data_IF_542968623287
#
_entry.id   IF_542968623287
#
_cell.length_a   1.000
_cell.length_b   1.000
_cell.length_c   1.000
_cell.angle_alpha   90.00
_cell.angle_beta   90.00
_cell.angle_gamma   90.00
#
_symmetry.space_group_name_H-M   'P 1'
#
loop_
_entity.id
_entity.type
_entity.pdbx_description
1 polymer ?
#
# COMPACT_ATOMS: atom_id res chain seq x y z
N UNK A 1 23.02 -6.90 -16.73
CA UNK A 1 22.11 -6.27 -17.22
C UNK A 1 22.22 -5.02 -16.29
N UNK A 2 21.03 -3.87 -17.14
CA UNK A 2 20.80 -2.87 -15.81
C UNK A 2 19.85 -2.86 -14.93
N UNK A 3 19.95 -2.82 -13.94
CA UNK A 3 18.75 -3.33 -12.68
C UNK A 3 17.97 -2.42 -13.00
N UNK A 4 16.66 -2.85 -13.39
CA UNK A 4 15.42 -1.91 -13.06
C UNK A 4 15.26 -1.45 -12.43
N UNK A 5 15.73 -0.18 -11.74
CA UNK A 5 15.60 0.37 -10.54
C UNK A 5 13.90 1.01 -10.22
N UNK A 6 12.72 0.25 -9.73
CA UNK A 6 11.40 0.42 -10.13
C UNK A 6 11.09 0.89 -8.87
N UNK A 7 12.07 1.63 -8.14
CA UNK A 7 11.89 2.33 -6.44
C UNK A 7 12.31 3.34 -7.42
N UNK A 8 12.90 3.75 -7.81
CA UNK A 8 13.37 5.27 -8.63
C UNK A 8 12.15 5.84 -9.71
N UNK A 9 11.44 4.66 -9.89
CA UNK A 9 9.77 5.26 -10.87
C UNK A 9 8.88 5.63 -9.91
N UNK A 10 8.86 4.51 -8.66
CA UNK A 10 7.82 5.04 -8.02
C UNK A 10 8.10 6.19 -7.01
N UNK A 11 9.63 6.77 -6.74
CA UNK A 11 9.94 7.60 -6.07
C UNK A 11 9.39 8.98 -7.14
N UNK A 12 10.00 8.92 -8.89
CA UNK A 12 9.58 9.94 -9.78
C UNK A 12 7.96 10.54 -9.49
N UNK A 13 7.32 9.05 -9.46
CA UNK A 13 5.60 9.34 -9.28
C UNK A 13 5.54 9.89 -8.07
N UNK A 14 6.01 9.63 -7.27
CA UNK A 14 5.41 10.30 -5.33
C UNK A 14 6.24 12.24 -6.09
N UNK A 15 7.30 12.56 -6.34
CA UNK A 15 7.84 13.60 -6.57
C UNK A 15 6.99 14.74 -7.42
N UNK A 16 6.24 13.78 -8.62
CA UNK A 16 5.50 14.77 -9.54
C UNK A 16 3.98 15.13 -8.77
N UNK A 17 3.48 14.38 -7.80
CA UNK A 17 2.73 14.71 -6.66
C UNK A 17 2.85 15.61 -5.57
N UNK A 18 4.53 16.24 -5.64
CA UNK A 18 4.99 17.02 -4.57
C UNK A 18 5.16 16.35 -2.73
N UNK A 19 5.16 14.92 -3.23
CA UNK A 19 5.33 14.14 -2.13
C UNK A 19 4.34 13.60 -0.78
N UNK A 20 2.78 14.25 -1.25
CA UNK A 20 1.95 14.59 -0.82
C UNK A 20 0.05 13.59 -1.23
N UNK A 21 -0.19 13.21 0.28
CA UNK A 21 -1.36 12.76 -0.43
C UNK A 21 -0.92 10.96 -0.14
N UNK A 22 -1.92 10.33 -0.82
CA UNK A 22 -2.58 8.82 -0.57
C UNK A 22 -2.39 8.09 -1.95
N UNK A 23 -1.23 7.22 -1.69
CA UNK A 23 -0.83 6.70 -3.17
C UNK A 23 -1.18 5.08 -2.88
N UNK A 24 -1.55 4.71 -3.84
CA UNK A 24 -1.79 2.87 -4.27
C UNK A 24 -0.71 2.34 -4.76
N UNK A 25 -0.43 1.15 -4.87
CA UNK A 25 1.03 1.03 -5.18
C UNK A 25 0.56 -0.59 -6.04
N UNK A 26 0.35 -1.07 -7.05
CA UNK A 26 -0.10 -2.65 -7.16
C UNK A 26 1.10 -3.47 -8.17
N UNK A 27 0.80 -4.10 -6.81
CA UNK A 27 1.69 -4.86 -7.29
C UNK A 27 1.17 -6.36 -7.93
N UNK A 28 1.90 -6.56 -8.96
CA UNK A 28 1.34 -7.97 -9.54
C UNK A 28 1.30 -9.34 -8.89
N UNK A 29 1.88 -9.88 -7.69
CA UNK A 29 2.26 -10.78 -6.55
C UNK A 29 2.83 -10.37 -5.96
N UNK A 30 2.27 -10.84 -4.77
CA UNK A 30 2.37 -10.35 -3.15
C UNK A 30 3.77 -10.80 -2.72
N UNK A 31 4.53 -9.49 -2.75
CA UNK A 31 5.82 -9.43 -2.00
C UNK A 31 6.58 -8.47 -0.84
N UNK A 32 6.26 -9.21 0.21
CA UNK A 32 6.56 -8.11 1.51
C UNK A 32 8.08 -8.00 1.48
N UNK A 33 9.08 -8.33 0.86
CA UNK A 33 10.53 -8.09 1.04
C UNK A 33 10.47 -6.81 -0.04
N UNK A 34 10.07 -6.74 -1.17
CA UNK A 34 9.73 -5.06 -2.01
C UNK A 34 9.59 -4.38 -1.23
N UNK A 35 8.21 -4.28 -0.27
CA UNK A 35 7.18 -3.65 0.37
C UNK A 35 8.26 -2.69 1.33
N UNK A 36 9.19 -3.98 2.25
CA UNK A 36 9.71 -3.00 3.12
C UNK A 36 11.14 -2.92 2.83
N UNK A 37 11.72 -3.28 1.78
CA UNK A 37 13.08 -2.73 0.98
C UNK A 37 12.40 -1.29 0.09
N UNK A 38 11.27 -1.09 -0.19
CA UNK A 38 10.92 0.34 -0.76
C UNK A 38 10.59 0.90 0.49
N UNK A 39 10.02 0.96 1.46
CA UNK A 39 10.04 1.74 2.90
C UNK A 39 11.07 2.32 3.52
N UNK A 40 12.37 0.89 3.49
CA UNK A 40 13.79 1.48 3.57
C UNK A 40 14.17 2.32 2.85
N UNK A 41 14.13 2.83 1.71
CA UNK A 41 14.34 3.08 0.76
C UNK A 41 14.05 4.64 0.53
N UNK A 42 12.77 4.89 0.70
CA UNK A 42 11.86 6.06 0.84
C UNK A 42 12.20 6.76 1.98
N UNK A 43 12.58 5.97 3.42
CA UNK A 43 12.73 6.44 4.71
C UNK A 43 11.28 6.68 5.19
N UNK A 44 10.29 5.84 4.81
CA UNK A 44 8.94 5.86 5.58
C UNK A 44 8.62 4.58 6.41
N UNK A 45 7.60 4.96 7.47
CA UNK A 45 7.35 4.41 8.17
C UNK A 45 6.64 2.76 7.73
N UNK A 46 7.51 1.59 7.78
CA UNK A 46 7.03 0.67 7.70
C UNK A 46 5.80 0.36 8.71
N UNK A 47 4.31 0.03 8.48
CA UNK A 47 3.54 0.02 8.85
C UNK A 47 2.57 -1.73 8.63
N UNK A 48 2.26 -2.64 9.61
CA UNK A 48 1.69 -3.82 8.97
C UNK A 48 0.49 -3.39 9.66
N UNK A 49 -0.32 -3.47 8.93
CA UNK A 49 -2.12 -3.25 9.29
C UNK A 49 -2.42 -3.94 10.02
N UNK A 50 -2.75 -5.35 9.47
CA UNK A 50 -2.57 -6.58 9.61
C UNK A 50 -2.41 -6.83 11.03
N UNK A 51 -1.11 -6.53 11.06
CA UNK A 51 -0.24 -7.09 12.41
C UNK A 51 -0.72 -6.49 13.63
N UNK A 52 -0.95 -4.79 13.50
CA UNK A 52 -1.09 -4.23 14.41
C UNK A 52 -2.43 -3.13 15.05
N UNK A 53 -3.60 -4.07 14.04
CA UNK A 53 -4.94 -3.48 14.11
C UNK A 53 -5.93 -4.83 14.10
N UNK A 54 -5.67 -5.75 13.16
CA UNK A 54 -6.29 -7.10 12.54
C UNK A 54 -6.26 -8.06 13.64
N UNK A 55 -5.19 -8.23 13.50
CA UNK A 55 -4.72 -9.56 14.65
C UNK A 55 -5.27 -9.73 15.67
N UNK A 56 -4.95 -8.46 16.70
CA UNK A 56 -5.27 -7.89 18.35
C UNK A 56 -7.16 -8.70 18.37
N UNK A 57 -7.93 -8.29 17.32
CA UNK A 57 -8.99 -8.23 16.95
C UNK A 57 -9.80 -9.74 17.10
N UNK A 58 -8.87 -10.72 16.69
CA UNK A 58 -9.03 -12.21 16.08
C UNK A 58 -10.17 -12.17 15.65
N UNK A 59 -11.18 -12.97 16.29
CA UNK A 59 -12.39 -13.07 15.27
C UNK A 59 -13.03 -12.02 14.93
N UNK A 60 -13.43 -11.00 15.69
CA UNK A 60 -13.65 -9.82 15.31
C UNK A 60 -13.14 -9.04 14.30
N UNK A 61 -12.30 -9.58 13.69
CA UNK A 61 -11.20 -8.48 12.68
C UNK A 61 -11.92 -7.87 11.58
N UNK A 62 -12.90 -8.70 11.14
CA UNK A 62 -14.13 -8.33 9.73
C UNK A 62 -15.27 -7.33 10.07
N UNK A 63 -15.15 -7.15 11.31
CA UNK A 63 -16.10 -6.03 11.87
C UNK A 63 -15.73 -4.84 11.66
N UNK A 64 -14.26 -4.85 11.41
CA UNK A 64 -13.31 -3.18 11.88
C UNK A 64 -14.01 -2.69 10.71
N UNK A 65 -14.41 -1.64 10.67
CA UNK A 65 -15.11 -0.60 9.88
C UNK A 65 -14.24 0.16 8.75
N UNK A 66 -14.64 0.55 7.65
CA UNK A 66 -13.60 1.41 6.65
C UNK A 66 -13.16 2.77 8.03
N UNK A 67 -14.22 3.11 8.27
CA UNK A 67 -13.90 4.54 8.97
C UNK A 67 -13.18 4.04 9.90
N UNK A 68 -12.57 3.17 10.56
CA UNK A 68 -11.72 3.14 11.21
C UNK A 68 -10.36 2.65 10.91
N UNK A 69 -10.53 2.16 9.77
CA UNK A 69 -9.48 2.27 8.74
C UNK A 69 -8.69 3.74 8.82
N UNK A 70 -9.26 4.81 8.00
CA UNK A 70 -8.91 5.49 8.24
C UNK A 70 -8.72 6.53 9.12
N UNK A 71 -9.58 6.52 10.38
CA UNK A 71 -8.84 7.23 11.23
C UNK A 71 -7.53 6.76 11.96
N UNK A 72 -7.48 5.47 11.38
CA UNK A 72 -5.60 4.79 11.65
C UNK A 72 -4.71 5.16 11.03
N UNK A 73 -5.35 5.08 9.50
CA UNK A 73 -4.50 6.12 8.02
C UNK A 73 -4.08 8.01 8.60
N UNK A 74 -5.23 8.18 9.30
CA UNK A 74 -4.82 9.71 9.49
C UNK A 74 -4.04 10.38 10.70
N UNK A 75 -4.06 8.85 11.75
CA UNK A 75 -3.20 8.73 12.98
C UNK A 75 -1.59 8.39 12.15
N UNK A 76 -1.42 8.02 11.60
CA UNK A 76 -0.08 7.23 10.57
C UNK A 76 0.36 8.94 9.97
N UNK A 77 -0.63 8.97 9.24
CA UNK A 77 0.03 10.32 8.40
C UNK A 77 -0.07 11.15 9.31
N UNK A 78 -0.20 11.66 10.01
CA UNK A 78 -0.15 12.65 10.85
C UNK A 78 1.27 13.29 11.68
N UNK A 79 1.55 11.44 11.93
CA UNK A 79 2.88 11.21 12.34
C UNK A 79 4.04 11.14 11.82
N UNK A 80 4.26 10.72 10.57
CA UNK A 80 5.38 10.85 9.65
C UNK A 80 4.87 10.00 8.12
N UNK A 81 5.62 10.26 7.05
CA UNK A 81 5.38 8.93 5.84
C UNK A 81 5.27 7.63 6.36
N UNK A 82 4.01 7.19 5.63
CA UNK A 82 4.83 5.50 6.19
C UNK A 82 4.27 4.86 4.75
N UNK A 83 4.32 3.36 4.63
CA UNK A 83 4.56 2.69 3.83
C UNK A 83 2.98 1.45 4.55
N UNK A 84 1.87 1.63 4.13
CA UNK A 84 1.12 0.66 5.45
C UNK A 84 1.11 -0.69 4.54
N UNK A 85 0.92 -1.29 4.80
CA UNK A 85 1.03 -2.54 4.48
C UNK A 85 0.17 -3.37 4.93
N UNK A 86 -0.62 -4.53 3.89
CA UNK A 86 -1.77 -5.46 4.64
C UNK A 86 -3.39 -4.69 4.34
N UNK A 87 -3.00 -3.30 4.51
CA UNK A 87 -4.56 -2.76 4.27
C UNK A 87 -5.88 -3.83 3.35
N UNK A 88 -5.40 -4.45 2.68
CA UNK A 88 -5.97 -5.13 1.55
C UNK A 88 -7.01 -6.51 2.24
N UNK A 89 -5.66 -6.93 3.26
CA UNK A 89 -6.40 -7.66 4.29
C UNK A 89 -7.93 -7.88 5.00
N UNK A 90 -8.05 -6.36 5.38
CA UNK A 90 -9.64 -5.62 5.50
C UNK A 90 -10.07 -5.66 4.93
N UNK A 91 -9.77 -5.01 3.33
CA UNK A 91 -10.57 -4.28 2.36
C UNK A 91 -11.03 -6.05 1.39
N UNK A 92 -10.34 -7.26 1.61
CA UNK A 92 -11.20 -8.16 1.15
C UNK A 92 -12.61 -8.85 1.69
N UNK A 93 -12.93 -8.27 3.11
CA UNK A 93 -14.00 -8.51 3.67
C UNK A 93 -15.33 -7.81 3.59
N UNK A 94 -14.90 -6.67 2.60
CA UNK A 94 -15.64 -5.50 1.85
C UNK A 94 -16.56 -5.81 1.00
N UNK A 95 -17.50 -4.97 0.55
CA UNK A 95 -18.06 -5.27 -0.74
C UNK A 95 -17.32 -4.54 -2.29
N UNK A 96 -17.05 -4.89 -3.24
CA UNK A 96 -17.02 -4.10 -4.27
C UNK A 96 -16.71 -2.64 -4.75
N UNK A 97 -18.18 -2.41 -4.28
CA UNK A 97 -18.56 -0.85 -4.00
C UNK A 97 -17.90 -0.07 -2.93
N UNK A 98 -18.00 -0.96 -1.71
CA UNK A 98 -16.69 -0.16 -0.39
C UNK A 98 -16.09 -0.03 -0.85
N UNK A 99 -15.14 -1.19 -1.50
CA UNK A 99 -13.58 -0.98 -2.29
C UNK A 99 -13.58 -0.14 -3.06
N UNK A 100 -13.82 0.32 -3.79
CA UNK A 100 -13.98 1.14 -5.06
C UNK A 100 -14.40 2.74 -4.80
N UNK A 101 -15.61 2.81 -3.42
CA UNK A 101 -15.68 3.94 -3.00
C UNK A 101 -14.58 4.69 -1.83
N UNK A 102 -14.35 3.49 -1.01
CA UNK A 102 -12.72 3.77 -0.05
C UNK A 102 -11.43 4.20 -0.78
N UNK A 103 -11.07 3.49 -2.03
CA UNK A 103 -10.32 3.75 -2.78
C UNK A 103 -9.82 5.19 -3.29
N UNK A 104 -11.11 5.98 -3.76
CA UNK A 104 -11.76 7.29 -4.43
C UNK A 104 -11.13 8.21 -3.33
N UNK A 105 -12.30 7.82 -2.31
CA UNK A 105 -11.70 8.67 -0.83
C UNK A 105 -9.90 8.86 -0.85
N UNK A 106 -9.70 7.37 -0.28
CA UNK A 106 -8.49 7.47 0.48
C UNK A 106 -7.40 8.72 -1.01
N UNK A 107 -7.38 8.44 -1.86
CA UNK A 107 -6.95 9.17 -2.86
C UNK A 107 -7.16 10.39 -3.13
N UNK A 108 -8.32 10.91 -2.88
CA UNK A 108 -8.41 12.35 -3.19
C UNK A 108 -8.60 12.71 -1.66
N UNK A 109 -8.44 12.12 -0.30
CA UNK A 109 -7.81 12.59 0.84
C UNK A 109 -6.36 13.65 0.84
N UNK A 110 -6.44 14.84 1.36
CA UNK A 110 -5.26 15.45 2.26
C UNK A 110 -4.67 14.75 2.90
N UNK A 111 -3.91 14.04 2.76
CA UNK A 111 -3.12 13.25 4.47
C UNK A 111 -2.02 14.23 4.56
N UNK A 112 -1.77 14.33 6.01
CA UNK A 112 -0.77 15.19 6.36
C UNK A 112 1.02 15.34 5.93
N UNK A 113 1.18 13.97 6.25
CA UNK A 113 2.30 13.27 5.30
C UNK A 113 1.66 12.12 4.58
N UNK A 114 2.58 11.94 3.14
CA UNK A 114 2.29 10.92 2.13
C UNK A 114 2.28 9.24 3.05
N UNK A 115 1.03 8.49 2.39
CA UNK A 115 1.04 7.34 2.76
C UNK A 115 0.98 7.00 1.72
N UNK A 116 1.51 5.33 1.47
CA UNK A 116 1.70 4.51 0.35
C UNK A 116 1.22 2.91 1.10
N UNK A 117 -0.13 2.70 0.14
CA UNK A 117 -0.92 1.67 -0.08
C UNK A 117 -0.38 0.51 -0.93
N UNK A 118 0.18 -0.66 -0.93
CA UNK A 118 0.82 -1.39 -1.43
C UNK A 118 -0.67 -2.52 -1.57
N UNK A 119 -1.33 -3.04 -2.66
CA UNK A 119 -2.14 -3.84 -3.29
C UNK A 119 -1.99 -4.60 -4.06
N UNK A 120 -2.65 -6.10 -4.10
CA UNK A 120 -1.78 -6.76 -5.10
C UNK A 120 -3.16 -7.88 -5.44
N UNK A 121 -3.91 -8.13 -4.50
CA UNK A 121 -5.54 -9.20 -5.08
C UNK A 121 -6.34 -8.21 -4.98
N UNK A 122 -6.72 -6.98 -4.56
CA UNK A 122 -7.66 -5.82 -5.31
C UNK A 122 -7.46 -5.25 -6.48
N UNK A 123 -6.08 -5.66 -7.55
CA UNK A 123 -5.78 -4.28 -8.00
C UNK A 123 -6.61 -4.22 -9.10
N UNK A 124 -8.12 -4.94 -9.04
CA UNK A 124 -8.80 -4.87 -10.84
C UNK A 124 -9.79 -3.91 -10.42
N UNK A 125 -10.37 -3.96 -8.54
CA UNK A 125 -11.36 -2.75 -8.43
C UNK A 125 -10.91 -1.77 -8.33
N UNK A 126 -9.24 -1.56 -7.79
CA UNK A 126 -8.67 -0.14 -8.02
C UNK A 126 -9.15 1.08 -9.51
N UNK A 127 -8.98 2.38 -9.04
CA UNK A 127 -9.07 3.30 -10.51
C UNK A 127 -8.07 3.00 -11.09
N UNK A 128 -7.41 2.52 -12.07
CA UNK A 128 -6.21 2.28 -13.14
C UNK A 128 -5.27 3.39 -13.99
N UNK A 129 -6.45 4.66 -14.13
CA UNK A 129 -6.45 5.77 -14.88
C UNK A 129 -5.76 7.00 -13.75
N UNK A 130 -5.53 6.59 -12.21
CA UNK A 130 -5.82 7.71 -11.36
C UNK A 130 -3.83 8.34 -10.88
N UNK A 131 -3.48 9.34 -11.29
CA UNK A 131 -1.87 9.89 -10.87
C UNK A 131 -1.70 9.51 -9.77
N UNK A 132 -2.18 9.09 -9.01
CA UNK A 132 -1.42 8.58 -7.60
C UNK A 132 -2.21 6.59 -7.35
N UNK A 133 -1.85 6.27 -8.29
CA UNK A 133 -1.81 4.83 -8.86
C UNK A 133 -0.91 4.61 -9.41
N UNK A 134 0.09 3.53 -9.06
CA UNK A 134 1.33 3.36 -9.46
C UNK A 134 1.25 1.70 -9.86
N UNK A 135 0.66 1.34 -10.92
CA UNK A 135 1.28 -0.39 -11.45
C UNK A 135 2.73 -0.71 -11.82
N UNK A 136 2.78 -1.41 -10.51
CA UNK A 136 4.28 -2.40 -11.11
C UNK A 136 4.01 -3.20 -12.27
N UNK A 137 4.72 -3.28 -13.27
CA UNK A 137 4.97 -5.06 -14.37
C UNK A 137 5.79 -5.92 -13.64
N UNK A 138 5.42 -6.93 -13.88
CA UNK A 138 5.88 -8.19 -13.42
C UNK A 138 7.86 -8.10 -13.57
N UNK A 139 7.83 -7.47 -15.29
CA UNK A 139 9.15 -7.42 -15.94
C UNK A 139 10.27 -6.21 -15.08
N UNK A 140 9.66 -5.43 -14.35
CA UNK A 140 10.24 -4.45 -13.33
C UNK A 140 10.59 -4.98 -12.11
N UNK A 141 10.07 -6.05 -11.71
CA UNK A 141 10.22 -6.51 -10.57
C UNK A 141 11.93 -7.03 -10.19
N UNK A 142 12.70 -7.12 -8.99
CA UNK A 142 13.82 -8.11 -9.56
C UNK A 142 13.05 -9.50 -9.02
N UNK A 143 13.65 -10.68 -9.26
CA UNK A 143 13.24 -11.52 -9.18
C UNK A 143 13.87 -12.09 -8.26
N UNK A 144 12.19 -13.19 -7.42
CA UNK A 144 12.14 -13.45 -6.04
C UNK A 144 12.80 -15.00 -6.20
N UNK A 145 14.08 -14.81 -5.26
CA UNK A 145 15.04 -15.63 -5.43
C UNK A 145 14.68 -16.87 -4.15
N UNK A 146 14.96 -18.07 -4.52
CA UNK A 146 14.33 -19.31 -3.65
C UNK A 146 14.70 -19.04 -2.29
N UNK A 147 15.67 -18.70 -1.63
CA UNK A 147 15.92 -18.21 -0.55
C UNK A 147 14.47 -17.09 0.30
N UNK A 148 14.36 -16.01 -0.66
CA UNK A 148 13.38 -15.09 -0.51
C UNK A 148 11.96 -15.79 -0.36
N UNK A 149 11.81 -17.02 -0.49
CA UNK A 149 10.45 -17.82 -0.55
C UNK A 149 10.30 -18.20 0.74
N UNK A 150 11.56 -18.55 1.60
CA UNK A 150 11.29 -19.17 2.83
C UNK A 150 11.18 -18.45 4.33
N UNK A 151 11.48 -17.34 3.65
CA UNK A 151 11.83 -16.15 5.07
C UNK A 151 9.94 -15.34 5.22
N UNK A 152 9.20 -15.93 4.37
CA UNK A 152 7.73 -15.17 4.77
C UNK A 152 6.58 -16.51 4.97
#
# INVERSE_FOLDING_TARGET
MPENDWISDVESSLDSQGNHGGFLLLFPQYRPDLIRTLSHRLGYAPIDFRAQVMMPQGWDADQITLDSLDAFLTQQAEARPAVVNNVEALLVTKTRVQIQEWAKQFLATEWANPLLVPMCVLSEYLPPAHRRVHRLSPSELPEQTFVGRLMF
#
